data_IF_379837098025
#
_entry.id   IF_379837098025
#
_cell.length_a   1.000
_cell.length_b   1.000
_cell.length_c   1.000
_cell.angle_alpha   90.00
_cell.angle_beta   90.00
_cell.angle_gamma   90.00
#
_symmetry.space_group_name_H-M   'P 1'
#
loop_
_entity.id
_entity.type
_entity.pdbx_description
1 polymer ?
#
# COMPACT_ATOMS: atom_id res chain seq x y z
N UNK A 1 39.29 49.13 2.30
CA UNK A 1 38.44 49.61 2.54
C UNK A 1 37.31 48.97 2.40
N UNK A 2 36.76 47.93 3.19
CA UNK A 2 35.50 47.29 2.93
C UNK A 2 35.73 46.45 4.55
N UNK A 3 35.13 47.50 5.52
CA UNK A 3 35.02 46.76 6.38
C UNK A 3 34.17 45.39 6.84
N UNK A 4 34.00 44.97 7.98
CA UNK A 4 33.04 43.40 8.33
C UNK A 4 31.65 42.72 7.60
N UNK A 5 30.95 44.50 8.12
CA UNK A 5 29.29 44.46 7.17
C UNK A 5 29.54 44.03 5.48
N UNK A 6 30.95 43.82 4.77
CA UNK A 6 30.57 43.53 3.22
C UNK A 6 30.57 41.86 3.79
N UNK A 7 31.50 41.36 4.15
CA UNK A 7 31.53 40.15 4.74
C UNK A 7 30.19 39.36 4.78
N UNK A 8 29.18 39.85 5.83
CA UNK A 8 27.78 39.71 6.35
C UNK A 8 26.95 39.53 4.69
N UNK A 9 27.15 40.91 4.08
CA UNK A 9 26.02 40.92 2.56
C UNK A 9 26.66 39.57 1.85
N UNK A 10 28.02 38.93 1.45
CA UNK A 10 28.63 38.01 0.95
C UNK A 10 27.92 36.90 1.26
N UNK A 11 28.11 36.62 2.63
CA UNK A 11 27.71 35.51 3.31
C UNK A 11 26.42 35.03 3.04
N UNK A 12 25.70 35.94 3.43
CA UNK A 12 24.16 36.55 3.81
C UNK A 12 23.46 36.03 2.25
N UNK A 13 23.76 37.10 0.94
CA UNK A 13 23.67 36.40 -0.45
C UNK A 13 24.04 34.97 -0.59
N UNK A 14 25.16 34.34 -0.23
CA UNK A 14 25.36 32.94 -0.49
C UNK A 14 24.15 31.92 0.43
N UNK A 15 24.67 32.64 1.57
CA UNK A 15 23.52 31.65 2.58
C UNK A 15 22.00 31.64 1.87
N UNK A 16 21.83 33.06 1.10
CA UNK A 16 20.06 33.16 0.71
C UNK A 16 20.11 32.11 -0.74
N UNK A 17 21.12 32.46 -1.46
CA UNK A 17 20.78 31.46 -2.26
C UNK A 17 20.83 30.23 -2.37
N UNK A 18 21.88 29.62 -1.35
CA UNK A 18 21.75 28.24 -0.92
C UNK A 18 20.40 28.13 -0.92
N UNK A 19 19.54 28.42 0.66
CA UNK A 19 18.44 28.58 0.94
C UNK A 19 17.00 28.39 -0.36
N UNK A 20 17.24 29.06 -1.49
CA UNK A 20 16.15 29.35 -2.79
C UNK A 20 16.54 28.33 -3.74
N UNK A 21 17.81 28.31 -4.09
CA UNK A 21 18.21 27.03 -4.91
C UNK A 21 18.36 25.64 -4.46
N UNK A 22 18.86 25.43 -3.28
CA UNK A 22 18.66 24.06 -2.64
C UNK A 22 17.34 23.17 -2.78
N UNK A 23 16.47 23.94 -2.28
CA UNK A 23 14.98 22.99 -1.77
C UNK A 23 14.80 23.52 -3.95
N UNK A 24 15.11 24.34 -4.55
CA UNK A 24 14.08 24.01 -6.33
C UNK A 24 14.93 23.32 -6.60
N UNK A 25 16.24 23.19 -6.37
CA UNK A 25 17.31 22.25 -7.13
C UNK A 25 16.81 20.57 -6.31
N UNK A 26 16.01 20.20 -5.18
CA UNK A 26 15.53 19.06 -4.82
C UNK A 26 14.40 18.72 -5.54
N UNK A 27 13.58 20.41 -5.69
CA UNK A 27 11.48 19.81 -6.71
C UNK A 27 12.01 19.20 -7.84
N UNK A 28 13.07 19.58 -8.41
CA UNK A 28 13.37 19.18 -10.22
C UNK A 28 13.48 18.35 -9.83
N UNK A 29 14.78 17.81 -9.21
CA UNK A 29 15.37 16.23 -8.93
C UNK A 29 14.16 15.49 -8.76
N UNK A 30 13.72 15.62 -7.90
CA UNK A 30 12.63 14.41 -7.39
C UNK A 30 11.31 14.36 -8.19
N UNK A 31 10.84 15.91 -8.49
CA UNK A 31 9.89 16.00 -9.56
C UNK A 31 10.00 15.36 -11.21
N UNK A 32 11.34 15.27 -11.17
CA UNK A 32 11.36 14.69 -12.51
C UNK A 32 10.65 13.81 -12.90
N UNK A 33 9.85 13.41 -13.81
CA UNK A 33 9.47 12.32 -14.62
C UNK A 33 10.51 11.05 -14.52
N UNK A 34 11.74 11.23 -15.07
CA UNK A 34 12.57 9.89 -14.91
C UNK A 34 12.82 9.67 -13.57
N UNK A 35 13.11 10.45 -12.20
CA UNK A 35 12.88 9.89 -10.84
C UNK A 35 11.74 9.00 -10.46
N UNK A 36 10.77 9.35 -11.56
CA UNK A 36 9.50 8.93 -10.70
C UNK A 36 9.02 7.64 -11.05
N UNK A 37 9.33 7.38 -12.71
CA UNK A 37 9.49 6.17 -13.64
C UNK A 37 10.76 5.38 -12.85
N UNK A 38 11.92 5.53 -12.05
CA UNK A 38 12.75 4.64 -12.08
C UNK A 38 12.60 4.16 -10.30
N UNK A 39 12.41 5.31 -9.51
CA UNK A 39 12.29 4.70 -8.19
C UNK A 39 10.52 4.40 -7.77
N UNK A 40 9.60 5.06 -8.37
CA UNK A 40 8.50 5.18 -7.51
C UNK A 40 7.31 3.73 -8.91
N UNK A 41 7.63 4.12 -10.05
CA UNK A 41 6.58 3.22 -10.88
C UNK A 41 7.01 1.78 -10.61
N UNK A 42 8.29 1.36 -10.17
CA UNK A 42 8.76 -0.18 -10.21
C UNK A 42 8.28 -0.57 -8.77
N UNK A 43 7.94 -0.01 -8.33
CA UNK A 43 7.66 -0.20 -6.57
C UNK A 43 6.77 -1.54 -6.37
N UNK A 44 7.15 -2.50 -6.13
CA UNK A 44 6.53 -3.55 -5.69
C UNK A 44 5.14 -3.53 -5.08
N UNK A 45 4.79 -2.24 -4.62
CA UNK A 45 4.27 -2.10 -3.39
C UNK A 45 2.60 -2.85 -3.80
N UNK A 46 1.88 -2.97 -4.50
CA UNK A 46 0.39 -3.61 -5.02
C UNK A 46 1.20 -5.24 -5.59
N UNK A 47 0.58 -5.92 -5.12
CA UNK A 47 0.63 -7.15 -5.56
C UNK A 47 0.61 -7.07 -7.28
N UNK A 48 1.52 -7.87 -7.63
CA UNK A 48 1.43 -7.79 -9.22
C UNK A 48 0.23 -8.41 -9.67
N UNK A 49 -0.41 -7.84 -10.82
CA UNK A 49 -1.95 -8.16 -11.42
C UNK A 49 -2.06 -9.97 -11.49
N UNK A 50 -0.98 -10.44 -11.38
CA UNK A 50 -1.25 -11.92 -11.52
C UNK A 50 -1.66 -12.71 -9.97
N UNK A 51 -1.09 -12.33 -9.12
CA UNK A 51 -1.69 -12.29 -7.81
C UNK A 51 -2.56 -12.14 -7.04
N UNK A 52 -3.08 -10.38 -8.21
CA UNK A 52 -4.41 -10.05 -7.32
C UNK A 52 -5.53 -11.13 -7.88
N UNK A 53 -5.95 -11.82 -6.94
CA UNK A 53 -7.58 -12.63 -6.98
C UNK A 53 -8.20 -12.04 -7.73
N UNK A 54 -8.04 -12.35 -9.65
CA UNK A 54 -9.19 -12.00 -10.42
C UNK A 54 -10.71 -12.60 -10.08
N UNK A 55 -10.83 -13.06 -8.78
CA UNK A 55 -12.13 -13.90 -8.70
C UNK A 55 -13.08 -12.76 -8.29
N UNK A 56 -12.98 -11.57 -8.77
CA UNK A 56 -14.22 -10.49 -8.50
C UNK A 56 -15.45 -11.49 -8.90
N UNK A 57 -15.90 -12.53 -8.76
CA UNK A 57 -17.00 -12.81 -9.21
C UNK A 57 -17.22 -14.42 -9.04
N UNK A 58 -17.14 -14.58 -7.32
CA UNK A 58 -17.65 -15.51 -6.88
C UNK A 58 -19.04 -15.36 -7.14
N UNK A 59 -19.49 -16.92 -7.90
CA UNK A 59 -21.06 -16.57 -8.03
C UNK A 59 -21.68 -16.72 -6.99
N UNK A 60 -23.26 -15.93 -6.63
CA UNK A 60 -24.34 -16.36 -5.62
C UNK A 60 -24.20 -17.79 -5.38
N UNK A 61 -24.55 -18.26 -6.38
CA UNK A 61 -24.74 -19.84 -5.75
C UNK A 61 -23.92 -20.59 -5.18
N UNK A 62 -22.69 -20.31 -5.96
CA UNK A 62 -21.49 -20.92 -5.37
C UNK A 62 -21.09 -20.53 -3.91
N UNK A 63 -21.16 -19.28 -3.56
CA UNK A 63 -21.33 -18.89 -2.24
C UNK A 63 -21.88 -19.77 -1.23
N UNK A 64 -23.46 -19.25 -1.49
CA UNK A 64 -24.51 -19.97 -0.41
C UNK A 64 -24.16 -21.71 -0.48
N UNK A 65 -24.02 -22.09 -1.82
CA UNK A 65 -23.42 -23.79 -1.37
C UNK A 65 -22.26 -23.84 -0.71
N UNK A 66 -21.37 -23.35 -0.72
CA UNK A 66 -20.30 -22.89 0.41
C UNK A 66 -20.61 -22.93 1.68
N UNK A 67 -21.40 -22.04 1.78
CA UNK A 67 -22.43 -21.27 3.01
C UNK A 67 -22.71 -22.67 3.69
N UNK A 68 -23.70 -23.72 3.15
CA UNK A 68 -24.20 -24.71 3.56
C UNK A 68 -23.75 -25.82 3.74
N UNK A 69 -22.05 -25.90 3.17
CA UNK A 69 -21.42 -26.82 3.66
C UNK A 69 -20.79 -26.77 4.28
N UNK A 70 -20.13 -25.51 4.86
CA UNK A 70 -19.07 -24.68 6.31
C UNK A 70 -20.08 -25.19 7.22
N UNK A 71 -22.10 -24.90 7.41
CA UNK A 71 -22.98 -25.19 8.13
C UNK A 71 -23.02 -26.41 8.95
N UNK A 72 -23.06 -27.56 7.66
CA UNK A 72 -23.11 -28.74 7.87
C UNK A 72 -21.93 -29.11 8.43
N UNK A 73 -20.88 -28.60 8.32
CA UNK A 73 -19.40 -29.38 8.77
C UNK A 73 -19.45 -28.80 10.43
N UNK A 74 -19.62 -27.54 10.62
CA UNK A 74 -19.98 -26.85 11.95
C UNK A 74 -21.10 -27.90 12.62
N UNK A 75 -22.42 -28.21 11.99
CA UNK A 75 -23.24 -28.99 13.02
C UNK A 75 -22.77 -30.10 13.39
N UNK A 76 -22.05 -30.71 12.33
CA UNK A 76 -21.64 -32.92 12.64
C UNK A 76 -20.10 -32.43 13.61
N UNK A 77 -19.37 -31.31 13.55
CA UNK A 77 -18.31 -31.09 14.79
C UNK A 77 -19.30 -30.90 15.82
N UNK A 78 -19.90 -30.26 16.30
CA UNK A 78 -21.16 -29.96 17.28
C UNK A 78 -21.51 -30.93 17.86
N UNK A 79 -21.90 -31.76 17.34
CA UNK A 79 -22.29 -33.18 17.55
C UNK A 79 -21.46 -34.43 18.35
N UNK A 80 -20.49 -34.17 17.51
CA UNK A 80 -19.22 -35.09 18.30
C UNK A 80 -18.46 -34.76 19.01
N UNK A 81 -18.40 -33.32 19.30
CA UNK A 81 -18.58 -32.71 20.96
C UNK A 81 -19.15 -33.30 21.60
N UNK A 82 -20.86 -32.67 21.31
CA UNK A 82 -21.93 -33.23 22.37
C UNK A 82 -22.39 -34.39 22.46
N UNK A 83 -22.04 -35.34 21.91
CA UNK A 83 -22.55 -36.31 22.11
C UNK A 83 -23.31 -36.86 21.04
N UNK A 84 -24.84 -36.31 21.00
CA UNK A 84 -25.63 -36.15 19.96
C UNK A 84 -25.97 -36.99 19.10
N UNK A 85 -26.90 -37.80 18.59
CA UNK A 85 -27.08 -38.59 17.22
C UNK A 85 -27.07 -37.79 16.03
N UNK A 86 -26.42 -38.02 14.81
CA UNK A 86 -26.40 -37.21 13.95
C UNK A 86 -27.94 -37.03 12.93
N UNK A 87 -28.94 -36.34 13.24
CA UNK A 87 -29.84 -35.92 12.82
C UNK A 87 -29.92 -35.78 11.24
N UNK A 88 -29.95 -36.64 10.45
CA UNK A 88 -29.51 -36.53 8.92
C UNK A 88 -30.79 -36.66 8.48
N UNK A 89 -32.37 -37.30 8.69
CA UNK A 89 -33.40 -37.56 8.10
C UNK A 89 -34.60 -36.31 8.25
N UNK A 90 -34.43 -35.43 8.04
CA UNK A 90 -35.65 -34.57 7.79
C UNK A 90 -35.33 -34.12 6.16
#
# INVERSE_FOLDING_TARGET
MAGPKLEVFKACSAAFGVYIFTPVMFMVYFGAPEFYDKHVRNSKFWPAAEVVNTRTGIDRQELLYEVERLKQERLARKAAREGLPDDKNV
#
